data_IF_424952351857
#
_entry.id   IF_424952351857
#
_cell.length_a   1.000
_cell.length_b   1.000
_cell.length_c   1.000
_cell.angle_alpha   90.00
_cell.angle_beta   90.00
_cell.angle_gamma   90.00
#
_symmetry.space_group_name_H-M   'P 1'
#
loop_
_entity.id
_entity.type
_entity.pdbx_description
1 polymer ?
#
# COMPACT_ATOMS: atom_id res chain seq x y z
N UNK A 1 17.39 24.44 21.42
CA UNK A 1 16.74 23.48 20.54
C UNK A 1 16.92 22.23 21.09
N UNK A 2 17.31 21.68 22.46
CA UNK A 2 17.11 20.77 23.30
C UNK A 2 16.40 20.32 24.86
N UNK A 3 14.73 21.13 24.46
CA UNK A 3 13.49 20.99 25.70
C UNK A 3 13.13 20.30 25.71
N UNK A 4 12.97 19.34 24.38
CA UNK A 4 11.80 18.30 23.83
C UNK A 4 12.58 16.99 23.53
N UNK A 5 12.39 16.38 24.36
CA UNK A 5 13.28 15.10 24.12
C UNK A 5 13.10 14.63 22.39
N UNK A 6 12.26 14.51 21.72
CA UNK A 6 11.86 14.34 20.59
C UNK A 6 12.44 14.74 19.50
N UNK A 7 12.48 16.43 19.87
CA UNK A 7 13.11 17.12 18.89
C UNK A 7 14.73 16.58 19.06
N UNK A 8 15.36 16.41 20.01
CA UNK A 8 16.48 15.63 20.51
C UNK A 8 17.05 14.86 19.84
N UNK A 9 15.90 13.45 19.90
CA UNK A 9 16.38 12.26 18.70
C UNK A 9 16.03 12.63 17.55
N UNK A 10 15.34 13.72 16.53
CA UNK A 10 15.29 13.91 15.14
C UNK A 10 16.68 14.84 15.10
N UNK A 11 17.24 15.65 16.11
CA UNK A 11 18.62 16.27 15.88
C UNK A 11 19.85 15.48 15.99
N UNK A 12 19.98 14.15 16.85
CA UNK A 12 20.78 13.58 17.11
C UNK A 12 20.36 12.20 15.17
N UNK A 13 19.20 12.40 15.23
CA UNK A 13 19.18 10.95 13.89
C UNK A 13 20.10 11.90 12.81
N UNK A 14 19.47 12.74 12.60
CA UNK A 14 20.00 13.90 11.24
C UNK A 14 20.92 15.06 11.47
N UNK A 15 21.35 15.46 12.12
CA UNK A 15 22.22 16.40 12.47
C UNK A 15 23.89 16.16 12.47
N UNK A 16 24.87 17.30 12.40
CA UNK A 16 25.98 17.02 12.51
C UNK A 16 26.58 16.43 13.70
N UNK A 17 27.10 15.32 13.75
CA UNK A 17 27.24 14.39 15.14
C UNK A 17 29.00 14.85 15.44
N UNK A 18 29.14 15.48 16.36
CA UNK A 18 30.71 15.81 16.87
C UNK A 18 31.17 14.11 17.30
N UNK A 19 32.23 13.65 17.60
CA UNK A 19 32.41 12.90 18.22
C UNK A 19 32.32 12.53 19.80
N UNK A 20 32.73 13.42 20.61
CA UNK A 20 32.15 14.06 21.80
C UNK A 20 31.10 13.70 22.46
N UNK A 21 30.25 14.34 21.42
CA UNK A 21 28.32 13.74 21.43
C UNK A 21 28.34 12.76 21.60
N UNK A 22 28.59 11.88 19.98
CA UNK A 22 28.25 10.75 20.45
C UNK A 22 28.79 9.41 21.27
N UNK A 23 29.66 9.63 21.58
CA UNK A 23 30.50 8.99 23.06
C UNK A 23 29.75 9.59 24.42
N UNK A 24 29.41 10.64 24.50
CA UNK A 24 28.66 10.98 25.62
C UNK A 24 27.44 10.27 25.91
N UNK A 25 26.61 9.87 24.64
CA UNK A 25 24.88 9.61 24.28
C UNK A 25 25.38 8.00 24.65
N UNK A 26 25.89 7.23 23.59
CA UNK A 26 26.39 6.05 24.63
C UNK A 26 26.80 5.70 25.60
N UNK A 27 27.58 6.50 26.29
CA UNK A 27 28.01 5.91 27.64
C UNK A 27 26.52 6.39 28.78
N UNK A 28 25.66 7.34 28.41
CA UNK A 28 24.75 7.64 28.93
C UNK A 28 23.67 6.70 28.55
N UNK A 29 23.79 5.94 27.76
CA UNK A 29 22.59 5.08 27.19
C UNK A 29 21.52 5.91 26.44
N UNK A 30 21.11 7.42 25.89
CA UNK A 30 20.44 8.29 25.87
C UNK A 30 20.17 8.32 24.75
N UNK A 31 18.78 8.21 23.45
CA UNK A 31 18.71 8.13 22.38
C UNK A 31 19.33 7.16 21.00
N UNK A 32 20.03 5.94 21.73
CA UNK A 32 20.62 5.19 20.96
C UNK A 32 20.30 4.47 19.53
N UNK A 33 18.98 4.14 19.56
CA UNK A 33 18.00 3.91 18.04
C UNK A 33 18.37 5.07 17.11
N UNK A 34 18.02 6.76 17.52
CA UNK A 34 18.60 7.61 16.85
C UNK A 34 19.75 7.95 16.61
N UNK A 35 20.72 7.92 17.39
CA UNK A 35 21.89 7.98 17.58
C UNK A 35 22.55 6.82 16.21
N UNK A 36 22.10 5.66 16.32
CA UNK A 36 22.90 4.17 15.38
C UNK A 36 22.28 5.09 14.03
N UNK A 37 20.87 5.77 13.71
CA UNK A 37 20.32 6.21 12.42
C UNK A 37 21.52 6.76 11.55
N UNK A 38 22.01 8.17 12.72
CA UNK A 38 23.19 9.18 12.48
C UNK A 38 23.81 8.70 10.80
N UNK A 39 23.93 9.36 10.11
CA UNK A 39 25.06 8.88 9.00
C UNK A 39 26.51 9.10 9.24
N UNK A 40 26.79 10.12 10.54
CA UNK A 40 27.77 10.56 10.85
C UNK A 40 28.11 10.09 11.73
N UNK A 41 27.82 8.92 12.10
CA UNK A 41 28.28 7.94 13.44
C UNK A 41 30.01 7.66 13.35
N UNK A 42 30.64 7.88 13.94
CA UNK A 42 31.78 6.88 13.98
C UNK A 42 32.10 5.33 13.82
N UNK A 43 32.57 4.36 12.94
CA UNK A 43 32.23 3.25 12.55
C UNK A 43 32.94 2.59 14.03
N UNK A 44 33.82 2.84 14.56
CA UNK A 44 33.96 2.01 16.18
C UNK A 44 32.85 2.21 16.98
N UNK A 45 32.12 3.28 16.98
CA UNK A 45 30.93 3.10 17.90
C UNK A 45 29.76 2.52 17.16
N UNK A 46 29.60 2.46 15.73
CA UNK A 46 28.72 1.68 14.95
C UNK A 46 28.86 0.31 15.57
N UNK A 47 30.01 -0.01 15.18
CA UNK A 47 30.46 -1.41 15.73
C UNK A 47 29.70 -2.12 17.28
N UNK A 48 30.21 -0.95 18.32
CA UNK A 48 29.59 -1.18 19.61
C UNK A 48 28.11 -1.09 19.06
N UNK A 49 27.32 -0.57 19.07
CA UNK A 49 26.09 -0.78 19.41
C UNK A 49 25.42 -2.05 18.19
N UNK A 50 25.99 -2.30 16.93
CA UNK A 50 25.73 -3.24 16.36
C UNK A 50 25.67 -4.75 17.10
N UNK A 51 26.27 -4.60 18.28
CA UNK A 51 25.93 -6.08 19.69
C UNK A 51 25.42 -5.33 20.85
N UNK A 52 24.48 -3.81 20.81
CA UNK A 52 24.12 -3.54 21.81
C UNK A 52 22.33 -4.74 22.41
N UNK A 53 22.36 -4.51 23.92
CA UNK A 53 21.28 -5.49 24.44
C UNK A 53 19.92 -4.70 23.68
N UNK A 54 19.80 -3.85 23.40
CA UNK A 54 18.52 -3.24 22.64
C UNK A 54 18.23 -3.75 21.28
N UNK A 55 17.43 -4.66 20.34
CA UNK A 55 16.71 -4.80 19.63
C UNK A 55 16.83 -3.74 18.54
N UNK A 56 16.60 -2.95 18.95
CA UNK A 56 15.79 -0.96 18.32
C UNK A 56 17.11 -0.39 18.15
N UNK A 57 18.10 -0.54 18.63
CA UNK A 57 19.72 -0.41 18.62
C UNK A 57 19.97 -0.95 16.86
N UNK A 58 20.12 -2.33 17.53
CA UNK A 58 20.76 -3.40 16.29
C UNK A 58 19.86 -3.07 15.02
N UNK A 59 18.51 -3.09 14.85
CA UNK A 59 17.58 -2.75 14.03
C UNK A 59 18.32 -1.57 13.07
N UNK A 60 18.14 -0.42 14.35
CA UNK A 60 18.78 0.99 13.59
C UNK A 60 20.17 0.72 12.75
N UNK A 61 20.64 0.07 13.37
CA UNK A 61 22.48 -0.16 12.56
C UNK A 61 22.13 -0.75 11.80
N UNK A 62 21.74 -2.13 11.43
CA UNK A 62 21.30 -3.13 10.49
C UNK A 62 20.97 -2.61 9.08
N UNK A 63 20.07 -0.98 9.26
CA UNK A 63 18.99 -0.12 8.42
C UNK A 63 20.51 0.69 7.70
N UNK A 64 21.65 0.97 8.56
CA UNK A 64 22.65 1.89 7.80
C UNK A 64 23.25 1.47 6.09
N UNK A 65 23.27 2.77 5.63
CA UNK A 65 23.84 2.28 3.94
C UNK A 65 25.36 1.90 3.73
N UNK A 66 25.69 2.46 4.82
CA UNK A 66 27.48 2.24 4.60
C UNK A 66 27.85 0.95 4.82
N UNK A 67 26.67 -0.22 5.48
CA UNK A 67 27.40 -1.49 5.83
C UNK A 67 27.06 -2.24 4.40
N UNK A 68 28.03 -3.36 4.09
CA UNK A 68 27.63 -4.47 3.27
C UNK A 68 26.70 -4.99 3.87
N UNK A 69 26.57 -6.28 2.94
CA UNK A 69 25.37 -7.61 3.00
C UNK A 69 25.82 -8.02 3.64
N UNK A 70 26.60 -8.79 4.07
CA UNK A 70 27.53 -9.51 5.27
C UNK A 70 27.24 -9.03 6.47
N UNK A 71 28.26 -8.02 6.47
CA UNK A 71 28.01 -7.06 7.83
C UNK A 71 26.49 -7.59 8.50
N UNK A 72 25.48 -6.50 7.49
CA UNK A 72 24.36 -6.22 7.88
C UNK A 72 23.73 -7.17 7.87
N UNK A 73 23.59 -8.50 7.64
CA UNK A 73 22.98 -9.69 7.97
C UNK A 73 23.62 -10.30 8.84
N UNK A 74 25.00 -10.37 9.76
CA UNK A 74 25.06 -10.92 10.99
C UNK A 74 24.57 -10.21 12.34
N UNK A 75 24.25 -9.20 11.93
CA UNK A 75 23.33 -8.20 13.29
C UNK A 75 22.04 -9.20 13.68
N UNK A 76 22.00 -9.94 15.07
CA UNK A 76 20.91 -9.65 15.38
C UNK A 76 19.85 -8.96 15.37
N UNK A 77 19.15 -9.13 13.98
CA UNK A 77 17.88 -7.77 14.31
C UNK A 77 16.61 -8.79 14.45
N UNK A 78 15.52 -8.23 14.79
CA UNK A 78 14.04 -8.78 14.51
C UNK A 78 13.20 -7.84 13.79
N UNK A 79 12.56 -7.52 12.67
CA UNK A 79 11.83 -7.22 12.32
C UNK A 79 10.31 -7.35 12.20
N UNK A 80 9.69 -6.62 12.97
CA UNK A 80 7.97 -7.07 12.84
C UNK A 80 7.33 -6.93 11.14
N UNK A 81 6.21 -8.21 11.69
CA UNK A 81 5.54 -8.31 10.67
C UNK A 81 4.67 -7.12 9.74
N UNK A 82 4.15 -6.14 10.28
CA UNK A 82 4.09 -5.21 9.90
C UNK A 82 4.56 -3.68 9.33
N UNK A 83 6.28 -4.02 9.66
CA UNK A 83 7.22 -2.76 9.73
C UNK A 83 7.27 -2.83 8.37
N UNK A 84 6.89 -1.67 7.36
CA UNK A 84 6.81 -1.07 6.62
C UNK A 84 8.50 -0.94 6.10
N UNK A 85 9.59 -0.52 6.91
CA UNK A 85 10.86 -0.17 6.22
C UNK A 85 10.57 1.41 6.12
N UNK A 86 9.72 2.31 6.52
CA UNK A 86 9.44 3.45 6.34
C UNK A 86 10.84 4.91 6.76
N UNK A 87 11.28 3.89 7.88
CA UNK A 87 12.82 4.27 8.90
C UNK A 87 13.66 4.05 7.75
N UNK A 88 13.71 3.42 6.67
CA UNK A 88 15.31 3.55 6.03
C UNK A 88 15.01 4.52 4.77
N UNK A 89 16.01 5.72 5.71
CA UNK A 89 15.48 7.15 4.78
C UNK A 89 16.84 7.11 3.85
N UNK A 90 17.37 6.23 3.63
CA UNK A 90 18.34 6.91 2.28
C UNK A 90 17.85 5.78 1.40
N UNK A 91 16.88 5.04 1.40
CA UNK A 91 16.09 4.21 0.41
C UNK A 91 14.58 5.70 0.11
N UNK A 92 14.05 6.06 0.78
CA UNK A 92 12.78 7.21 0.87
C UNK A 92 13.51 8.14 0.19
N UNK A 93 14.56 9.01 0.65
CA UNK A 93 14.84 10.02 0.27
C UNK A 93 15.86 9.94 -1.10
N UNK A 94 16.18 8.85 -1.61
CA UNK A 94 16.96 8.24 -3.03
C UNK A 94 15.78 7.40 -4.21
N UNK A 95 14.40 8.11 -3.81
CA UNK A 95 13.41 6.55 -4.40
C UNK A 95 13.70 6.47 -6.03
N UNK A 96 14.24 7.50 -6.79
CA UNK A 96 14.75 7.73 -7.79
C UNK A 96 15.90 7.51 -8.44
N UNK A 97 16.82 7.36 -7.73
CA UNK A 97 18.51 6.14 -7.73
C UNK A 97 18.50 4.99 -7.92
N UNK A 98 18.54 4.20 -9.40
CA UNK A 98 18.46 2.88 -9.31
C UNK A 98 19.25 2.22 -8.89
N UNK A 99 20.70 2.51 -8.41
CA UNK A 99 21.36 1.77 -7.35
C UNK A 99 20.78 1.74 -6.21
N UNK A 100 20.43 2.68 -5.34
CA UNK A 100 19.74 2.77 -4.15
C UNK A 100 19.06 1.41 -4.38
N UNK A 101 17.69 1.68 -5.25
CA UNK A 101 17.07 0.62 -5.37
C UNK A 101 17.67 -0.76 -5.64
N UNK A 102 17.95 -1.16 -6.58
CA UNK A 102 18.85 -2.42 -6.28
C UNK A 102 19.24 -2.53 -5.53
N UNK A 103 20.30 -2.06 -4.73
CA UNK A 103 20.74 -2.40 -3.73
C UNK A 103 19.85 -2.50 -2.64
N UNK A 104 18.86 -2.07 -2.08
CA UNK A 104 17.84 -2.12 -1.24
C UNK A 104 16.48 -3.55 -1.54
N UNK A 105 16.59 -3.57 -3.16
CA UNK A 105 15.57 -4.52 -3.65
C UNK A 105 16.08 -5.97 -3.66
N UNK A 106 17.35 -6.07 -3.54
CA UNK A 106 18.37 -7.45 -3.53
C UNK A 106 18.81 -7.70 -2.25
N UNK A 107 18.76 -6.98 -1.26
CA UNK A 107 19.11 -7.05 0.50
C UNK A 107 18.35 -8.50 0.58
N UNK A 108 18.77 -9.22 1.39
CA UNK A 108 18.11 -10.27 2.43
C UNK A 108 17.56 -9.63 3.41
N UNK A 109 17.64 -8.44 3.86
CA UNK A 109 17.22 -7.51 4.88
C UNK A 109 15.78 -7.16 4.28
N UNK A 110 14.46 -7.05 4.83
CA UNK A 110 13.04 -7.58 4.75
C UNK A 110 12.54 -5.95 5.16
N UNK A 111 13.16 -4.46 5.87
CA UNK A 111 12.69 -3.51 5.99
C UNK A 111 13.34 -3.04 4.13
N UNK A 112 14.63 -3.20 4.04
CA UNK A 112 15.37 -3.03 2.47
C UNK A 112 14.22 -3.33 1.41
N UNK A 113 13.73 -4.55 1.59
CA UNK A 113 13.12 -4.73 0.38
C UNK A 113 11.64 -4.08 0.58
N UNK A 114 11.14 -4.01 1.19
CA UNK A 114 9.80 -3.18 1.66
C UNK A 114 9.73 -2.07 1.43
N UNK A 115 11.04 -0.68 2.07
CA UNK A 115 11.18 0.25 1.37
C UNK A 115 11.41 0.60 -0.06
N UNK A 116 12.18 -0.30 -0.56
CA UNK A 116 12.09 -0.52 -2.41
C UNK A 116 10.96 -0.50 -3.34
N UNK A 117 10.11 -1.62 -2.33
CA UNK A 117 8.41 -2.02 -3.00
C UNK A 117 7.95 -0.51 -3.21
N UNK A 118 7.92 0.43 -2.33
CA UNK A 118 7.32 1.96 -2.22
C UNK A 118 7.96 2.51 -3.28
N UNK A 119 8.69 2.64 -4.27
CA UNK A 119 9.25 3.20 -5.40
C UNK A 119 8.86 3.30 -6.17
N UNK A 120 8.28 4.14 -6.87
CA UNK A 120 7.25 3.64 -8.19
C UNK A 120 8.34 3.73 -9.44
N UNK A 121 9.55 4.05 -9.02
CA UNK A 121 10.78 4.16 -10.27
C UNK A 121 11.52 2.65 -10.31
N UNK A 122 10.82 1.34 -9.48
CA UNK A 122 11.60 -0.09 -9.52
C UNK A 122 11.14 -0.68 -10.98
N UNK A 123 12.47 -0.98 -10.97
CA UNK A 123 12.88 -1.90 -12.80
C UNK A 123 12.08 -2.84 -12.74
N UNK A 124 11.31 -2.93 -14.02
CA UNK A 124 10.11 -4.37 -13.61
C UNK A 124 10.99 -5.79 -13.84
N UNK A 125 12.44 -5.56 -13.45
CA UNK A 125 13.32 -7.11 -13.45
C UNK A 125 13.38 -6.97 -11.53
N UNK A 126 13.27 -6.19 -10.51
CA UNK A 126 13.31 -6.08 -9.55
C UNK A 126 11.90 -6.10 -8.79
N UNK A 127 11.06 -5.47 -9.62
CA UNK A 127 9.64 -5.47 -9.15
C UNK A 127 9.18 -6.79 -9.07
N UNK A 128 9.60 -7.75 -9.91
CA UNK A 128 9.29 -9.09 -10.38
C UNK A 128 10.11 -10.68 -9.39
N UNK A 129 11.20 -9.84 -8.48
CA UNK A 129 12.11 -10.45 -7.90
C UNK A 129 11.55 -10.15 -6.86
N UNK A 130 11.00 -9.30 -6.35
CA UNK A 130 10.11 -8.82 -4.97
C UNK A 130 8.69 -9.30 -5.01
N UNK A 131 7.97 -9.27 -5.77
CA UNK A 131 6.79 -10.23 -5.91
C UNK A 131 6.74 -11.48 -5.71
N UNK A 132 8.19 -12.24 -6.08
CA UNK A 132 7.93 -13.49 -5.33
C UNK A 132 8.56 -14.05 -3.99
N UNK A 133 9.11 -12.56 -3.49
CA UNK A 133 9.37 -13.22 -1.49
C UNK A 133 8.38 -13.59 -0.82
N UNK A 134 7.19 -13.32 -1.27
CA UNK A 134 5.83 -13.76 -0.56
C UNK A 134 5.50 -13.20 1.14
N UNK A 135 6.65 -11.93 0.90
CA UNK A 135 5.77 -11.01 2.05
C UNK A 135 4.79 -9.88 1.69
N UNK A 136 3.89 -9.93 2.41
CA UNK A 136 2.53 -9.38 2.63
C UNK A 136 2.90 -7.60 2.18
N UNK A 137 3.82 -6.87 2.83
CA UNK A 137 4.23 -5.82 2.80
C UNK A 137 4.62 -5.35 1.25
N UNK A 138 5.43 -6.14 1.11
CA UNK A 138 5.93 -6.18 -0.43
C UNK A 138 5.20 -6.09 -1.82
N UNK A 139 4.72 -6.87 -1.52
CA UNK A 139 3.03 -7.13 -2.54
C UNK A 139 2.06 -6.03 -2.38
N UNK A 140 1.70 -5.45 -1.28
CA UNK A 140 0.98 -4.90 -0.69
C UNK A 140 1.54 -3.08 -1.22
N UNK A 141 2.81 -2.58 -0.90
CA UNK A 141 3.26 -1.83 -1.53
C UNK A 141 3.53 -1.94 -3.32
N UNK A 142 3.66 -2.57 -3.87
CA UNK A 142 4.06 -3.01 -5.20
C UNK A 142 2.54 -2.38 -6.20
N UNK A 143 1.23 -3.51 -5.14
CA UNK A 143 -0.23 -2.73 -5.69
C UNK A 143 -0.14 -1.70 -5.70
N UNK A 144 0.07 -0.71 -4.74
CA UNK A 144 -0.45 0.36 -4.23
C UNK A 144 0.28 1.81 -5.03
N UNK A 145 1.58 1.19 -4.98
CA UNK A 145 2.71 2.30 -5.68
C UNK A 145 3.27 2.29 -7.38
N UNK A 146 3.20 0.74 -7.64
CA UNK A 146 3.63 0.54 -8.89
C UNK A 146 2.59 0.12 -10.08
N UNK A 147 2.56 1.06 -11.45
CA UNK A 147 1.31 0.91 -12.59
C UNK A 147 2.08 -0.75 -12.80
N UNK A 148 3.11 -0.92 -12.90
CA UNK A 148 3.07 -2.03 -13.52
C UNK A 148 3.39 -3.27 -12.91
N UNK A 149 2.47 -3.31 -11.65
CA UNK A 149 2.32 -4.70 -10.58
C UNK A 149 1.38 -5.29 -11.84
N UNK A 150 1.80 -7.04 -11.58
CA UNK A 150 1.51 -7.96 -12.02
C UNK A 150 0.03 -8.11 -11.65
N UNK A 151 -1.16 -8.58 -12.35
CA UNK A 151 -2.32 -8.75 -11.95
C UNK A 151 -2.52 -9.92 -11.08
N UNK A 152 -1.33 -11.05 -10.87
CA UNK A 152 -1.17 -12.12 -9.59
C UNK A 152 -0.98 -10.97 -8.19
N UNK A 153 0.12 -9.87 -8.46
CA UNK A 153 0.34 -9.41 -7.11
C UNK A 153 -1.15 -8.61 -6.81
N UNK A 154 -1.59 -7.93 -7.99
CA UNK A 154 -2.88 -7.00 -7.64
C UNK A 154 -3.86 -7.94 -7.11
N UNK A 155 -4.40 -9.09 -7.56
CA UNK A 155 -5.63 -10.08 -6.96
C UNK A 155 -5.19 -10.60 -5.44
N UNK A 156 -4.10 -10.54 -5.39
CA UNK A 156 -3.54 -11.03 -4.05
C UNK A 156 -3.63 -10.38 -2.93
N UNK A 157 -3.30 -8.71 -3.38
CA UNK A 157 -3.73 -7.30 -2.41
C UNK A 157 -5.03 -7.38 -2.19
N UNK A 158 -5.36 -7.49 -3.82
CA UNK A 158 -7.42 -7.62 -3.37
C UNK A 158 -7.97 -8.99 -2.59
N UNK A 159 -7.63 -9.79 -2.81
CA UNK A 159 -8.11 -10.58 -1.60
C UNK A 159 -7.42 -10.53 0.21
N UNK A 160 -6.36 -9.26 0.01
CA UNK A 160 -6.52 -9.51 1.46
C UNK A 160 -7.16 -8.37 2.00
N UNK A 161 -6.72 -6.86 1.11
CA UNK A 161 -7.39 -6.08 2.13
C UNK A 161 -8.65 -5.95 1.82
N UNK A 162 -9.84 -6.12 0.96
CA UNK A 162 -11.25 -5.95 0.90
C UNK A 162 -11.93 -4.89 0.57
N UNK A 163 -12.99 -4.44 0.91
CA UNK A 163 -13.20 -3.75 1.30
C UNK A 163 -13.10 -2.63 0.11
N UNK A 164 -13.33 -1.49 0.79
CA UNK A 164 -13.32 0.01 -0.20
C UNK A 164 -11.77 0.11 -0.86
N UNK A 165 -10.71 0.05 -0.29
CA UNK A 165 -9.39 -0.04 -0.78
C UNK A 165 -9.35 -1.12 -2.41
N UNK A 166 -9.81 -2.46 -1.67
CA UNK A 166 -9.80 -3.25 -2.98
C UNK A 166 -10.71 -2.48 -4.55
N UNK A 167 -11.89 -2.28 -3.93
CA UNK A 167 -12.57 -0.83 -5.12
C UNK A 167 -11.95 -0.03 -5.80
N UNK A 168 -11.09 0.70 -4.75
CA UNK A 168 -10.26 1.79 -5.18
C UNK A 168 -9.00 1.28 -6.25
N UNK A 169 -8.14 0.08 -5.59
CA UNK A 169 -7.31 -0.70 -6.33
C UNK A 169 -8.01 -0.87 -7.75
N UNK A 170 -9.02 -1.81 -7.88
CA UNK A 170 -9.98 -2.03 -8.68
C UNK A 170 -10.24 -1.21 -9.74
N UNK A 171 -10.42 -0.09 -9.30
CA UNK A 171 -11.28 1.00 -10.33
C UNK A 171 -9.86 2.02 -10.79
N UNK A 172 -9.01 2.05 -10.01
CA UNK A 172 -7.35 2.91 -10.34
C UNK A 172 -6.51 2.48 -11.02
N UNK A 173 -6.20 1.12 -10.56
CA UNK A 173 -5.28 0.40 -10.81
C UNK A 173 -4.87 0.09 -12.31
N UNK A 174 -3.80 0.36 -13.42
CA UNK A 174 -4.14 0.46 -14.59
C UNK A 174 -3.92 -1.23 -15.10
N UNK A 175 -3.52 -1.75 -14.51
CA UNK A 175 -2.92 -2.94 -15.11
C UNK A 175 -3.91 -3.68 -14.17
N UNK A 176 -5.44 -3.19 -13.41
CA UNK A 176 -6.26 -4.18 -12.67
C UNK A 176 -6.69 -5.33 -13.46
N UNK A 177 -7.22 -6.35 -13.73
CA UNK A 177 -7.88 -7.34 -14.94
C UNK A 177 -8.87 -7.01 -14.82
N UNK A 178 -9.78 -7.11 -15.67
CA UNK A 178 -11.00 -6.79 -16.80
C UNK A 178 -11.83 -8.00 -17.22
N UNK A 179 -11.28 -8.57 -17.99
CA UNK A 179 -11.74 -9.32 -18.93
C UNK A 179 -11.79 -10.86 -17.93
N UNK A 180 -12.63 -11.88 -17.96
CA UNK A 180 -13.48 -12.67 -17.84
C UNK A 180 -13.57 -12.80 -16.36
N UNK A 181 -13.69 -11.51 -15.71
CA UNK A 181 -14.11 -11.95 -14.31
C UNK A 181 -15.41 -12.18 -14.24
N UNK A 182 -16.40 -11.74 -15.60
CA UNK A 182 -17.74 -12.42 -14.94
C UNK A 182 -18.18 -14.15 -14.92
N UNK A 183 -16.93 -14.37 -15.79
CA UNK A 183 -17.10 -16.31 -15.95
C UNK A 183 -16.63 -16.58 -14.54
N UNK A 184 -15.67 -16.11 -14.42
CA UNK A 184 -14.63 -16.18 -12.90
C UNK A 184 -15.27 -16.13 -11.68
N UNK A 185 -15.62 -15.00 -11.41
CA UNK A 185 -16.06 -14.89 -10.31
C UNK A 185 -18.03 -14.31 -9.96
N UNK A 186 -18.95 -14.45 -10.81
CA UNK A 186 -20.02 -14.35 -10.70
C UNK A 186 -20.36 -14.95 -9.51
N UNK A 187 -19.93 -15.76 -9.13
CA UNK A 187 -20.99 -17.41 -8.21
C UNK A 187 -20.05 -17.01 -7.06
N UNK A 188 -18.59 -16.51 -6.95
CA UNK A 188 -18.06 -16.83 -5.91
C UNK A 188 -18.59 -16.61 -4.63
N UNK A 189 -17.71 -17.13 -3.68
CA UNK A 189 -18.78 -17.60 -1.92
C UNK A 189 -18.78 -15.70 -1.31
N UNK A 190 -17.51 -15.33 -1.53
CA UNK A 190 -16.84 -13.66 -1.26
C UNK A 190 -17.59 -12.70 -2.17
N UNK A 191 -18.64 -11.84 -1.98
CA UNK A 191 -19.43 -10.72 -2.28
C UNK A 191 -18.01 -9.82 -3.07
N UNK A 192 -17.01 -9.61 -2.38
CA UNK A 192 -16.21 -8.31 -3.08
C UNK A 192 -15.36 -9.15 -4.65
N UNK A 193 -15.29 -10.38 -4.34
CA UNK A 193 -15.06 -11.00 -5.62
C UNK A 193 -16.39 -11.12 -6.51
N UNK A 194 -17.57 -10.92 -6.65
CA UNK A 194 -18.96 -11.47 -7.22
C UNK A 194 -19.01 -9.36 -7.73
N UNK A 195 -18.36 -9.05 -6.96
CA UNK A 195 -18.16 -7.27 -7.34
C UNK A 195 -17.56 -7.03 -8.30
N UNK A 196 -16.59 -7.93 -8.54
CA UNK A 196 -15.38 -8.05 -9.88
C UNK A 196 -16.04 -8.22 -11.00
N UNK A 197 -17.08 -9.19 -11.31
CA UNK A 197 -18.51 -9.34 -12.34
C UNK A 197 -18.72 -8.73 -12.85
N UNK A 198 -19.04 -7.37 -11.64
CA UNK A 198 -20.02 -6.31 -12.47
C UNK A 198 -19.29 -5.77 -13.60
N UNK A 199 -17.56 -5.74 -13.30
CA UNK A 199 -16.38 -4.87 -13.65
C UNK A 199 -16.29 -5.31 -14.90
N UNK A 200 -16.75 -6.82 -15.19
CA UNK A 200 -16.37 -7.34 -17.05
C UNK A 200 -17.15 -6.53 -17.95
N UNK A 201 -16.33 -6.31 -18.93
CA UNK A 201 -16.96 -5.40 -20.11
C UNK A 201 -18.02 -6.37 -20.67
N UNK A 202 -17.79 -7.93 -20.75
CA UNK A 202 -18.33 -9.09 -20.99
C UNK A 202 -19.55 -8.93 -20.30
N UNK A 203 -19.88 -8.64 -19.14
CA UNK A 203 -21.12 -8.87 -18.07
C UNK A 203 -22.36 -8.80 -18.93
N UNK A 204 -23.36 -9.70 -18.80
CA UNK A 204 -24.74 -9.28 -19.73
C UNK A 204 -25.54 -8.52 -18.89
N UNK A 205 -26.40 -8.01 -19.53
CA UNK A 205 -27.60 -6.87 -18.83
C UNK A 205 -28.64 -7.93 -17.95
N UNK A 206 -28.69 -9.36 -17.66
CA UNK A 206 -28.80 -10.32 -16.96
C UNK A 206 -28.10 -10.51 -15.91
N UNK A 207 -26.71 -10.65 -16.25
CA UNK A 207 -25.82 -10.86 -15.09
C UNK A 207 -25.69 -9.32 -14.18
N UNK A 208 -25.83 -8.49 -14.43
CA UNK A 208 -25.88 -7.08 -13.60
C UNK A 208 -27.15 -7.04 -12.86
N UNK A 209 -28.38 -6.90 -14.00
CA UNK A 209 -29.86 -7.65 -12.71
C UNK A 209 -29.60 -8.53 -12.16
N UNK A 210 -29.08 -9.73 -12.37
CA UNK A 210 -28.48 -10.46 -11.09
C UNK A 210 -28.11 -10.04 -9.69
N UNK A 211 -26.97 -9.47 -10.14
CA UNK A 211 -26.27 -8.59 -8.90
C UNK A 211 -26.29 -7.98 -8.10
N UNK A 212 -27.46 -7.39 -9.09
CA UNK A 212 -28.57 -5.70 -8.39
C UNK A 212 -29.23 -6.36 -7.03
N UNK A 213 -29.44 -7.63 -7.20
CA UNK A 213 -29.71 -8.62 -6.09
C UNK A 213 -28.78 -9.57 -5.00
N UNK A 214 -27.76 -9.15 -5.17
CA UNK A 214 -26.76 -9.78 -4.54
C UNK A 214 -27.07 -9.57 -3.22
N UNK A 215 -26.47 -10.77 -1.93
CA UNK A 215 -26.68 -10.13 -0.53
C UNK A 215 -25.96 -9.31 0.11
N UNK A 216 -24.53 -9.04 -0.90
CA UNK A 216 -23.70 -7.65 -0.36
C UNK A 216 -23.89 -6.37 -0.96
N UNK A 217 -24.28 -5.09 0.06
CA UNK A 217 -24.39 -4.07 -0.33
C UNK A 217 -23.61 -3.39 -1.73
N UNK A 218 -22.12 -3.44 -1.32
CA UNK A 218 -21.29 -2.83 -2.32
C UNK A 218 -21.49 -3.79 -3.96
N UNK A 219 -21.89 -5.22 -3.80
CA UNK A 219 -22.05 -6.11 -5.10
C UNK A 219 -23.61 -5.22 -5.86
N UNK A 220 -24.50 -4.59 -5.00
CA UNK A 220 -25.74 -4.15 -5.32
C UNK A 220 -25.56 -3.05 -5.62
N UNK A 221 -24.35 -2.22 -5.22
CA UNK A 221 -24.42 -0.68 -5.29
C UNK A 221 -23.29 -0.22 -6.91
N UNK A 222 -22.40 -1.35 -6.80
CA UNK A 222 -21.71 -1.48 -8.14
C UNK A 222 -22.42 -1.67 -9.48
N UNK A 223 -23.36 -2.71 -9.33
CA UNK A 223 -24.84 -3.25 -10.36
C UNK A 223 -25.69 -1.51 -10.46
N UNK A 224 -25.70 -1.69 -9.34
CA UNK A 224 -26.67 0.02 -9.55
C UNK A 224 -26.34 1.05 -10.45
N UNK A 225 -24.65 1.22 -10.10
CA UNK A 225 -24.38 2.06 -11.26
C UNK A 225 -23.96 2.03 -12.56
N UNK A 226 -24.09 0.54 -12.80
CA UNK A 226 -23.33 -0.06 -14.25
C UNK A 226 -24.73 0.42 -15.44
N UNK A 227 -24.13 0.48 -16.89
CA UNK A 227 -24.75 1.15 -17.33
C UNK A 227 -25.76 0.25 -18.24
N UNK A 228 -25.33 -0.93 -18.08
CA UNK A 228 -26.08 -2.27 -18.53
C UNK A 228 -27.41 -2.84 -17.50
N UNK A 229 -27.61 -2.49 -16.79
CA UNK A 229 -28.19 -2.34 -15.68
C UNK A 229 -29.70 -2.02 -16.14
N UNK A 230 -30.90 -3.02 -16.43
CA UNK A 230 -31.96 -2.88 -16.83
C UNK A 230 -32.69 -1.62 -16.21
N UNK A 231 -33.34 -0.54 -17.07
CA UNK A 231 -33.97 0.64 -16.88
C UNK A 231 -35.08 0.41 -15.83
N UNK A 232 -36.03 -0.29 -15.98
CA UNK A 232 -36.57 -1.05 -14.76
C UNK A 232 -36.02 -1.52 -12.96
N UNK A 233 -35.31 -2.12 -13.61
CA UNK A 233 -34.68 -2.52 -12.00
C UNK A 233 -33.64 -0.94 -11.53
N UNK A 234 -33.14 -0.12 -12.31
CA UNK A 234 -32.72 0.75 -11.98
C UNK A 234 -33.57 2.02 -11.52
N UNK A 235 -34.68 2.33 -11.80
CA UNK A 235 -35.85 3.07 -10.92
C UNK A 235 -36.21 2.35 -9.64
N UNK A 236 -36.28 1.22 -9.50
CA UNK A 236 -36.60 0.75 -8.22
C UNK A 236 -35.62 1.01 -7.24
N UNK A 237 -33.61 0.39 -7.78
CA UNK A 237 -32.91 1.02 -6.88
C UNK A 237 -32.76 2.79 -6.58
N UNK A 238 -33.23 3.60 -7.39
CA UNK A 238 -33.47 5.02 -6.73
C UNK A 238 -34.48 4.80 -5.78
N UNK A 239 -35.33 4.17 -5.21
CA UNK A 239 -36.34 4.01 -3.88
C UNK A 239 -35.31 3.08 -2.83
N UNK A 240 -34.21 2.25 -2.87
CA UNK A 240 -33.80 1.58 -2.18
C UNK A 240 -32.74 2.46 -1.37
N UNK A 241 -32.55 2.94 -0.53
CA UNK A 241 -32.11 3.89 0.53
C UNK A 241 -30.19 3.85 -0.05
N UNK A 242 -30.07 2.40 0.40
CA UNK A 242 -28.32 2.19 0.27
C UNK A 242 -28.08 2.36 -1.52
N UNK A 243 -28.84 2.17 -2.06
CA UNK A 243 -28.34 2.05 -3.91
C UNK A 243 -28.92 3.63 -4.40
N UNK A 244 -29.89 4.43 -3.91
CA UNK A 244 -29.99 5.66 -4.52
C UNK A 244 -29.17 6.12 -4.76
N UNK A 245 -27.96 6.53 -4.52
CA UNK A 245 -26.59 7.08 -4.81
C UNK A 245 -25.92 6.44 -5.79
N UNK A 246 -26.03 5.62 -5.66
CA UNK A 246 -25.41 4.80 -7.77
C UNK A 246 -26.22 4.79 -8.38
N UNK A 247 -27.09 4.46 -7.93
CA UNK A 247 -28.55 4.71 -9.24
C UNK A 247 -28.47 5.74 -10.10
N UNK A 248 -28.58 7.16 -9.00
CA UNK A 248 -28.62 8.47 -9.39
C UNK A 248 -27.44 8.97 -10.43
N UNK A 249 -26.41 8.31 -9.60
CA UNK A 249 -25.25 8.34 -10.43
C UNK A 249 -24.97 7.51 -12.06
N UNK A 250 -26.25 6.73 -12.07
CA UNK A 250 -25.59 5.77 -13.60
C UNK A 250 -26.36 6.52 -14.78
N UNK A 251 -25.38 6.46 -15.73
CA UNK A 251 -25.28 6.83 -17.06
C UNK A 251 -26.83 6.10 -17.94
N UNK A 252 -27.33 5.33 -17.68
CA UNK A 252 -28.37 5.02 -18.33
C UNK A 252 -29.76 5.61 -17.85
N UNK A 253 -29.71 6.29 -16.47
CA UNK A 253 -30.74 7.12 -16.44
C UNK A 253 -31.09 8.00 -17.02
N UNK A 254 -32.43 8.28 -17.43
CA UNK A 254 -32.91 9.61 -18.20
C UNK A 254 -33.14 10.63 -17.56
N UNK A 255 -32.36 12.09 -18.50
CA UNK A 255 -31.81 13.01 -18.02
C UNK A 255 -33.06 13.88 -17.18
N UNK A 256 -34.11 14.02 -17.75
CA UNK A 256 -35.12 14.14 -16.59
C UNK A 256 -35.96 13.52 -14.86
N UNK A 257 -35.35 12.45 -14.76
CA UNK A 257 -35.30 11.37 -13.85
C UNK A 257 -33.80 11.88 -13.19
N UNK A 258 -32.78 11.96 -13.68
CA UNK A 258 -31.61 12.21 -13.01
C UNK A 258 -32.19 14.43 -12.08
N UNK A 259 -32.60 14.94 -13.16
CA UNK A 259 -32.67 16.40 -12.63
C UNK A 259 -33.45 16.02 -11.25
N UNK A 260 -34.63 15.24 -11.36
CA UNK A 260 -35.68 14.69 -10.40
C UNK A 260 -34.93 14.25 -9.13
N UNK A 261 -33.95 13.66 -9.50
CA UNK A 261 -33.11 12.87 -8.32
C UNK A 261 -31.91 14.30 -7.81
N UNK A 262 -31.45 15.41 -8.71
CA UNK A 262 -30.81 16.35 -7.82
C UNK A 262 -31.71 17.30 -7.22
N UNK A 263 -32.77 17.86 -7.56
CA UNK A 263 -34.04 18.56 -6.96
C UNK A 263 -34.00 17.89 -5.64
N UNK A 264 -34.32 16.46 -5.88
CA UNK A 264 -34.80 15.95 -4.22
C UNK A 264 -33.13 16.59 -3.45
N UNK A 265 -32.26 16.07 -3.90
CA UNK A 265 -31.19 16.15 -3.19
C UNK A 265 -31.04 17.58 -2.51
N UNK A 266 -31.13 18.58 -3.03
CA UNK A 266 -31.33 20.25 -2.67
C UNK A 266 -29.94 20.66 -3.64
N UNK A 267 -29.38 19.95 -4.87
CA UNK A 267 -28.91 20.32 -5.48
C UNK A 267 -28.77 21.01 -6.99
N UNK A 268 -29.05 22.45 -6.61
CA UNK A 268 -29.55 23.01 -7.67
C UNK A 268 -28.62 22.87 -9.26
N UNK A 269 -28.97 23.02 -10.27
CA UNK A 269 -28.24 22.44 -11.51
C UNK A 269 -27.18 24.30 -11.73
#
# INVERSE_FOLDING_TARGET
LLRDPASAAEALRRGLLRRADAERCVAERTHLAALAENPSLPADLVERLAADSDGAVRLAVSLRPELDEARRMSIDFTVGDLDGGDGVWWVRDGPADPEVLRRAAASAHPLLRRAAARSPHLQLGLLRRLARTGDPVVENRLGVHHPDASEEVLMRVYARLGGTFSAWMAETHPRFPREGLAARYADHPDGNYRRLAVRDPAATPALIERLSHDPEVWTRQAAAGDPRLPLRRLREALHVPELASSAGANPALPEDEMAAVLDRAGVSA
#
